data_IF_179332551595
#
_entry.id   IF_179332551595
#
_cell.length_a   1.000
_cell.length_b   1.000
_cell.length_c   1.000
_cell.angle_alpha   90.00
_cell.angle_beta   90.00
_cell.angle_gamma   90.00
#
_symmetry.space_group_name_H-M   'P 1'
#
loop_
_entity.id
_entity.type
_entity.pdbx_description
1 polymer ?
#
# COMPACT_ATOMS: atom_id res chain seq x y z
N UNK A 1 -27.41 3.98 14.91
CA UNK A 1 -25.51 4.08 14.10
C UNK A 1 -25.07 2.77 13.73
N UNK A 2 -25.87 2.11 13.01
CA UNK A 2 -25.27 0.50 12.99
C UNK A 2 -24.72 0.19 11.52
N UNK A 3 -25.17 0.63 10.39
CA UNK A 3 -24.29 0.58 9.23
C UNK A 3 -22.67 1.48 8.70
N UNK A 4 -22.33 2.35 9.67
CA UNK A 4 -21.10 2.32 9.21
C UNK A 4 -19.80 1.82 9.90
N UNK A 5 -20.52 0.62 10.56
CA UNK A 5 -19.58 -0.11 11.55
C UNK A 5 -19.44 -1.39 10.48
N UNK A 6 -20.31 -1.56 9.69
CA UNK A 6 -20.54 -2.74 8.67
C UNK A 6 -19.69 -2.84 7.90
N UNK A 7 -19.98 -1.34 7.28
CA UNK A 7 -18.66 -0.94 6.01
C UNK A 7 -17.21 -1.24 6.25
N UNK A 8 -16.63 -0.42 7.25
CA UNK A 8 -15.30 -0.75 7.65
C UNK A 8 -14.88 -1.90 7.83
N UNK A 9 -15.53 -2.80 8.65
CA UNK A 9 -15.52 -4.65 8.64
C UNK A 9 -15.14 -5.53 7.36
N UNK A 10 -16.26 -5.18 6.65
CA UNK A 10 -16.44 -5.31 5.09
C UNK A 10 -14.86 -5.04 4.55
N UNK A 11 -14.92 -3.48 4.52
CA UNK A 11 -13.55 -3.49 3.65
C UNK A 11 -12.44 -3.30 4.15
N UNK A 12 -12.13 -4.29 5.43
CA UNK A 12 -11.14 -4.32 5.85
C UNK A 12 -10.79 -6.47 5.41
N UNK A 13 -12.06 -7.06 5.66
CA UNK A 13 -12.14 -8.60 4.88
C UNK A 13 -11.67 -8.61 3.41
N UNK A 14 -12.31 -7.41 2.77
CA UNK A 14 -11.62 -7.61 1.61
C UNK A 14 -10.14 -7.06 1.03
N UNK A 15 -9.92 -6.10 1.81
CA UNK A 15 -8.69 -5.40 1.63
C UNK A 15 -7.56 -6.70 2.15
N UNK A 16 -8.19 -7.30 2.70
CA UNK A 16 -7.40 -8.60 3.29
C UNK A 16 -7.03 -10.04 2.18
N UNK A 17 -8.24 -10.12 1.98
CA UNK A 17 -8.42 -10.92 0.80
C UNK A 17 -7.95 -10.42 -0.63
N UNK A 18 -7.47 -8.99 -0.98
CA UNK A 18 -7.35 -8.84 -1.72
C UNK A 18 -5.39 -8.47 -1.78
N UNK A 19 -4.97 -8.71 -0.18
CA UNK A 19 -3.47 -8.98 -0.18
C UNK A 19 -2.38 -9.93 -0.68
N UNK A 20 -4.13 -11.03 -1.12
CA UNK A 20 -3.48 -12.42 -1.75
C UNK A 20 -3.64 -12.51 -3.07
N UNK A 21 -3.70 -11.57 -3.59
CA UNK A 21 -3.59 -11.42 -4.80
C UNK A 21 -3.11 -10.54 -6.13
N UNK A 22 -2.32 -11.25 -6.75
CA UNK A 22 -0.74 -10.21 -7.32
C UNK A 22 -1.72 -9.10 -8.05
N UNK A 23 -2.58 -9.52 -9.26
CA UNK A 23 -3.29 -8.14 -9.46
C UNK A 23 -3.61 -7.41 -8.47
N UNK A 24 -3.99 -7.38 -7.55
CA UNK A 24 -4.09 -6.33 -6.20
C UNK A 24 -3.13 -5.91 -5.64
N UNK A 25 -2.56 -6.58 -5.62
CA UNK A 25 -0.94 -6.04 -5.23
C UNK A 25 -0.25 -5.22 -6.08
N UNK A 26 -0.27 -5.90 -7.62
CA UNK A 26 0.20 -4.74 -8.57
C UNK A 26 -0.98 -3.47 -9.16
N UNK A 27 -2.09 -3.45 -8.32
CA UNK A 27 -2.93 -2.57 -8.60
C UNK A 27 -2.67 -1.55 -6.88
N UNK A 28 -2.34 -1.59 -6.22
CA UNK A 28 -2.16 -0.94 -5.33
C UNK A 28 -0.66 -0.42 -5.36
N UNK A 29 0.47 -1.34 -5.73
CA UNK A 29 1.88 -0.37 -6.57
C UNK A 29 1.48 0.55 -7.46
N UNK A 30 0.49 0.41 -8.11
CA UNK A 30 0.23 1.15 -9.33
C UNK A 30 -0.46 2.87 -8.54
N UNK A 31 -1.25 2.11 -7.66
CA UNK A 31 -1.63 3.65 -6.89
C UNK A 31 -0.84 3.85 -6.27
N UNK A 32 -0.19 3.97 -5.32
CA UNK A 32 1.36 3.97 -4.88
C UNK A 32 1.86 4.75 -5.72
N UNK A 33 2.36 4.52 -7.00
CA UNK A 33 2.65 6.08 -7.92
C UNK A 33 2.08 6.78 -8.11
N UNK A 34 1.13 6.60 -8.73
CA UNK A 34 0.15 7.97 -8.85
C UNK A 34 0.22 8.76 -7.38
N UNK A 35 -0.12 8.32 -6.74
CA UNK A 35 -0.18 9.25 -5.39
C UNK A 35 1.03 9.85 -5.07
N UNK A 36 2.54 9.37 -5.03
CA UNK A 36 3.77 9.46 -5.47
C UNK A 36 3.91 11.02 -5.68
N UNK A 37 3.60 10.83 -7.47
CA UNK A 37 3.40 12.32 -7.87
C UNK A 37 2.28 13.09 -7.49
N UNK A 38 1.21 12.63 -7.38
CA UNK A 38 0.17 13.67 -6.51
C UNK A 38 0.95 14.79 -5.24
N UNK A 39 1.51 13.93 -4.62
CA UNK A 39 2.54 14.49 -3.69
C UNK A 39 3.33 14.99 -4.03
N UNK A 40 4.10 14.74 -4.99
CA UNK A 40 5.37 15.80 -5.91
C UNK A 40 4.62 17.31 -6.13
N UNK A 41 3.18 17.16 -6.81
CA UNK A 41 2.51 17.69 -7.22
C UNK A 41 2.33 19.19 -5.82
N UNK A 42 1.49 18.72 -5.40
CA UNK A 42 0.76 18.75 -3.94
C UNK A 42 1.88 19.61 -2.70
N UNK A 43 3.70 19.09 -2.67
CA UNK A 43 4.12 19.49 -2.08
C UNK A 43 4.55 20.66 -2.58
N UNK A 44 4.30 21.04 -3.52
CA UNK A 44 4.90 22.55 -3.75
C UNK A 44 4.31 23.35 -3.81
N UNK A 45 2.95 23.43 -4.02
CA UNK A 45 1.87 24.73 -4.27
C UNK A 45 0.84 24.30 -3.58
N UNK A 46 0.38 23.24 -3.23
CA UNK A 46 -1.07 22.31 -3.15
C UNK A 46 -1.23 23.21 -1.28
N UNK A 47 -2.54 23.19 -1.23
CA UNK A 47 -3.17 23.73 0.45
C UNK A 47 -3.26 22.05 0.93
N UNK A 48 -2.85 22.96 2.44
CA UNK A 48 -2.52 22.12 3.78
C UNK A 48 -3.71 20.84 3.74
N UNK A 49 -5.42 21.52 3.54
CA UNK A 49 -6.23 20.52 3.16
C UNK A 49 -6.16 19.30 2.90
N UNK A 50 -5.20 19.19 1.02
CA UNK A 50 -4.63 18.39 0.50
C UNK A 50 -3.77 17.27 0.69
N UNK A 51 -3.10 18.25 0.86
CA UNK A 51 -1.19 17.74 1.42
C UNK A 51 -1.64 16.63 2.30
N UNK A 52 -2.33 17.10 3.73
CA UNK A 52 -2.45 16.30 4.87
C UNK A 52 -3.26 14.64 4.67
N UNK A 53 -4.48 14.75 3.94
CA UNK A 53 -4.76 13.21 3.45
C UNK A 53 -3.82 12.63 2.78
N UNK A 54 -3.63 13.05 1.38
CA UNK A 54 -2.46 12.53 0.77
C UNK A 54 -1.25 11.76 1.03
N UNK A 55 -0.73 12.27 2.43
CA UNK A 55 0.52 12.22 3.00
C UNK A 55 -0.02 10.49 3.79
N UNK A 56 -1.38 11.19 4.56
CA UNK A 56 -1.94 9.68 5.11
C UNK A 56 -2.22 8.60 4.66
N UNK A 57 -3.18 8.70 3.43
CA UNK A 57 -2.81 8.14 2.28
C UNK A 57 -1.54 6.77 1.58
N UNK A 58 -0.60 7.54 1.58
CA UNK A 58 0.59 7.12 1.30
C UNK A 58 0.98 6.43 2.39
N UNK A 59 1.03 6.75 3.55
CA UNK A 59 1.10 6.38 4.95
C UNK A 59 0.78 4.89 4.97
N UNK A 60 -0.64 4.46 5.05
CA UNK A 60 -1.41 3.62 4.72
C UNK A 60 -1.01 2.90 3.38
N UNK A 61 -0.91 3.07 2.11
CA UNK A 61 -0.58 2.47 1.22
C UNK A 61 0.83 1.47 1.67
N UNK A 62 1.95 2.25 1.89
CA UNK A 62 2.98 1.77 2.48
C UNK A 62 2.99 0.55 3.48
N UNK A 63 2.05 0.79 4.39
CA UNK A 63 2.34 -0.40 5.67
C UNK A 63 1.77 -1.49 4.56
N UNK A 64 0.74 -1.41 3.94
CA UNK A 64 -0.13 -2.69 3.17
C UNK A 64 0.57 -3.34 2.39
N UNK A 65 2.06 -2.87 1.51
CA UNK A 65 2.49 -3.23 0.91
C UNK A 65 4.13 -3.65 1.56
N UNK A 66 4.28 -3.46 2.72
CA UNK A 66 5.36 -3.27 3.44
C UNK A 66 5.31 -4.26 4.58
N UNK A 67 3.94 -4.98 4.47
CA UNK A 67 3.42 -6.39 5.68
C UNK A 67 3.68 -7.26 4.72
N UNK A 68 4.35 -7.44 3.69
CA UNK A 68 5.05 -8.57 3.14
C UNK A 68 6.02 -8.82 3.37
N UNK A 69 6.50 -9.20 4.33
CA UNK A 69 7.65 -9.82 4.39
C UNK A 69 8.41 -11.47 3.86
N UNK A 70 8.42 -11.27 2.20
CA UNK A 70 8.27 -12.57 1.52
C UNK A 70 9.35 -12.46 0.07
N UNK A 71 10.18 -11.53 -0.02
CA UNK A 71 10.79 -11.62 -0.93
C UNK A 71 12.20 -10.92 -0.44
N UNK A 72 12.69 -11.48 0.65
CA UNK A 72 14.16 -11.25 0.89
C UNK A 72 14.96 -13.13 1.18
N UNK A 73 14.33 -13.98 0.66
CA UNK A 73 15.16 -15.30 0.69
C UNK A 73 14.69 -15.67 -0.67
N UNK A 74 15.58 -16.15 -1.21
CA UNK A 74 15.96 -16.52 -2.21
C UNK A 74 17.24 -16.14 -2.99
N UNK A 75 18.35 -15.47 -2.03
CA UNK A 75 19.66 -15.14 -2.63
C UNK A 75 21.05 -15.71 -1.44
N UNK A 76 20.77 -16.95 -1.05
CA UNK A 76 22.23 -17.81 -0.63
C UNK A 76 22.47 -18.27 -1.50
N UNK A 77 24.10 -18.14 -2.16
CA UNK A 77 24.83 -18.93 -3.04
C UNK A 77 24.63 -20.23 -3.00
N UNK A 78 24.34 -21.20 -3.80
CA UNK A 78 25.15 -22.49 -3.89
C UNK A 78 26.29 -22.64 -4.66
N UNK A 79 27.78 -21.76 -4.22
CA UNK A 79 28.58 -22.15 -4.60
C UNK A 79 29.76 -22.56 -3.63
N UNK A 80 29.48 -23.55 -2.98
CA UNK A 80 30.78 -24.55 -2.14
C UNK A 80 30.29 -25.71 -2.13
N UNK A 81 31.20 -26.84 -2.13
CA UNK A 81 31.22 -28.11 -1.93
C UNK A 81 30.74 -29.37 -2.88
N UNK A 82 31.24 -30.44 -3.00
CA UNK A 82 33.15 -30.18 -3.21
C UNK A 82 33.67 -31.54 -3.70
#
# INVERSE_FOLDING_TARGET
>A
MRKLQYDTRTAAALASAAQADPDARAALRRLAEICIEAHGIVAREGPEEVRLPLEKLLGRIGRQLGSHPEDDVATEAQTAGG
#
